data_IF_892084321374
#
_entry.id   IF_892084321374
#
_cell.length_a   1.000
_cell.length_b   1.000
_cell.length_c   1.000
_cell.angle_alpha   90.00
_cell.angle_beta   90.00
_cell.angle_gamma   90.00
#
_symmetry.space_group_name_H-M   'P 1'
#
loop_
_entity.id
_entity.type
_entity.pdbx_description
1 polymer ?
#
# COMPACT_ATOMS: atom_id res chain seq x y z
N UNK A 1 -49.60 20.94 16.61
CA UNK A 1 -48.80 21.58 16.44
C UNK A 1 -47.71 21.23 15.07
N UNK A 2 -48.02 21.35 14.04
CA UNK A 2 -47.19 20.52 13.24
C UNK A 2 -46.04 21.25 13.15
N UNK A 3 -44.41 20.64 12.68
CA UNK A 3 -43.22 21.11 13.22
C UNK A 3 -43.23 22.02 11.48
N UNK A 4 -42.61 23.30 11.54
CA UNK A 4 -42.60 24.21 10.62
C UNK A 4 -41.17 23.00 9.48
N UNK A 5 -41.78 23.21 8.28
CA UNK A 5 -40.30 22.61 7.76
C UNK A 5 -39.01 23.54 7.55
N UNK A 6 -37.97 22.64 7.73
CA UNK A 6 -36.34 23.43 7.83
C UNK A 6 -36.55 24.61 6.59
N UNK A 7 -36.44 25.56 6.97
CA UNK A 7 -35.29 26.54 6.42
C UNK A 7 -34.35 26.04 4.82
N UNK A 8 -34.64 25.78 3.85
CA UNK A 8 -34.18 25.76 2.80
C UNK A 8 -32.43 26.03 2.42
N UNK A 9 -32.05 27.20 2.84
CA UNK A 9 -31.15 27.59 3.88
C UNK A 9 -30.49 26.99 4.59
N UNK A 10 -31.09 26.74 5.69
CA UNK A 10 -30.22 25.33 6.98
C UNK A 10 -29.57 23.93 6.25
N UNK A 11 -30.89 24.20 5.21
CA UNK A 11 -30.75 21.92 4.92
C UNK A 11 -29.53 22.56 3.79
N UNK A 12 -28.95 23.41 3.19
CA UNK A 12 -27.69 23.21 2.35
C UNK A 12 -26.63 23.72 3.22
N UNK A 13 -26.71 24.60 4.06
CA UNK A 13 -25.65 24.64 5.07
C UNK A 13 -25.22 23.20 5.27
N UNK A 14 -26.11 22.42 5.84
CA UNK A 14 -25.56 21.11 6.89
C UNK A 14 -25.22 20.30 4.79
N UNK A 15 -25.58 20.00 4.58
CA UNK A 15 -25.04 19.44 3.05
C UNK A 15 -23.54 20.05 2.18
N UNK A 16 -23.45 21.28 2.55
CA UNK A 16 -22.28 21.76 2.39
C UNK A 16 -20.91 21.64 3.63
N UNK A 17 -21.26 21.12 4.80
CA UNK A 17 -20.52 20.70 5.73
C UNK A 17 -19.88 19.42 5.87
N UNK A 18 -21.45 18.36 5.04
CA UNK A 18 -20.79 17.36 4.95
C UNK A 18 -19.93 17.33 4.03
N UNK A 19 -20.04 17.64 3.07
CA UNK A 19 -19.36 17.26 1.43
C UNK A 19 -18.39 18.22 1.95
N UNK A 20 -17.45 19.05 2.91
CA UNK A 20 -16.44 19.29 3.26
C UNK A 20 -15.92 18.55 4.04
N UNK A 21 -16.51 18.04 4.95
CA UNK A 21 -16.24 16.96 5.86
C UNK A 21 -15.92 15.19 5.13
N UNK A 22 -16.52 15.01 4.39
CA UNK A 22 -16.34 13.83 3.53
C UNK A 22 -14.99 13.93 2.44
N UNK A 23 -14.53 15.35 2.21
CA UNK A 23 -13.68 15.54 1.28
C UNK A 23 -11.95 15.96 2.17
N UNK A 24 -12.43 16.11 3.50
CA UNK A 24 -11.30 16.29 4.54
C UNK A 24 -10.96 14.66 4.40
N UNK A 25 -11.60 13.71 4.77
CA UNK A 25 -11.36 12.65 4.72
C UNK A 25 -10.90 12.02 3.95
N UNK A 26 -11.33 12.18 2.53
CA UNK A 26 -10.79 11.65 1.48
C UNK A 26 -9.63 12.14 1.06
N UNK A 27 -9.31 13.39 1.42
CA UNK A 27 -7.92 14.07 1.25
C UNK A 27 -6.63 13.20 1.92
N UNK A 28 -7.24 13.35 3.68
CA UNK A 28 -6.27 12.48 4.38
C UNK A 28 -6.03 10.68 4.03
N UNK A 29 -6.91 10.29 3.47
CA UNK A 29 -6.89 9.04 3.24
C UNK A 29 -5.75 8.76 2.16
N UNK A 30 -6.04 9.48 0.95
CA UNK A 30 -4.99 9.52 0.01
C UNK A 30 -3.88 9.91 -0.16
N UNK A 31 -3.73 10.64 1.19
CA UNK A 31 -2.30 11.46 1.53
C UNK A 31 -1.62 10.17 2.43
N UNK A 32 -2.29 9.03 3.59
CA UNK A 32 -1.95 8.13 4.01
C UNK A 32 -1.40 6.64 3.23
N UNK A 33 -2.71 6.74 2.72
CA UNK A 33 -2.52 5.74 0.74
C UNK A 33 -1.06 5.69 0.20
N UNK A 34 -1.04 6.96 -0.20
CA UNK A 34 0.24 7.21 -1.07
C UNK A 34 1.49 7.32 -0.39
N UNK A 35 1.84 7.43 0.98
CA UNK A 35 2.50 7.15 1.74
C UNK A 35 3.15 5.84 2.15
N UNK A 36 2.09 4.80 2.32
CA UNK A 36 1.90 3.49 2.77
C UNK A 36 2.31 2.99 1.24
N UNK A 37 1.81 3.04 0.09
CA UNK A 37 2.46 2.69 -1.24
C UNK A 37 3.93 2.78 -1.73
N UNK A 38 4.08 3.98 -1.24
CA UNK A 38 5.48 4.60 -1.22
C UNK A 38 6.58 3.39 -0.41
N UNK A 39 6.06 3.47 1.06
CA UNK A 39 7.08 2.56 1.48
C UNK A 39 7.07 1.22 1.56
N UNK A 40 5.95 0.30 0.76
CA UNK A 40 5.82 -0.31 0.44
C UNK A 40 6.63 -0.68 -0.96
N UNK A 41 6.98 -0.23 -1.88
CA UNK A 41 7.65 -0.32 -2.76
C UNK A 41 9.47 0.51 -2.64
N UNK A 42 9.35 0.65 -1.79
CA UNK A 42 10.74 0.78 -0.60
C UNK A 42 11.56 -0.21 -0.48
N UNK A 43 10.38 -0.83 0.32
CA UNK A 43 11.01 -2.78 0.72
C UNK A 43 10.73 -3.58 -0.21
N UNK A 44 9.86 -3.41 -0.92
CA UNK A 44 9.84 -4.29 -2.81
C UNK A 44 11.81 -4.19 -3.22
N UNK A 45 12.08 -3.11 -3.52
CA UNK A 45 13.22 -2.48 -4.01
C UNK A 45 14.44 -3.03 -2.92
N UNK A 46 14.15 -2.96 -1.50
CA UNK A 46 15.24 -3.28 -0.54
C UNK A 46 15.33 -4.74 -1.07
N UNK A 47 14.12 -5.93 -1.06
CA UNK A 47 14.37 -6.85 -1.20
C UNK A 47 15.23 -7.43 -2.81
N UNK A 48 14.50 -6.83 -3.66
CA UNK A 48 15.42 -7.20 -4.93
C UNK A 48 16.83 -6.69 -4.87
N UNK A 49 17.44 -5.36 -3.94
CA UNK A 49 18.74 -5.24 -3.61
C UNK A 49 19.13 -6.41 -2.67
N UNK A 50 18.92 -6.64 -2.09
CA UNK A 50 19.56 -7.89 -0.90
C UNK A 50 19.53 -9.10 -1.49
N UNK A 51 18.42 -9.71 -1.97
CA UNK A 51 18.31 -11.07 -2.78
C UNK A 51 18.29 -10.97 -4.20
N UNK A 52 18.38 -10.18 -5.13
CA UNK A 52 18.81 -9.98 -6.22
C UNK A 52 19.65 -10.86 -6.93
N UNK A 53 20.85 -11.39 -6.33
CA UNK A 53 21.97 -12.08 -6.87
C UNK A 53 21.41 -13.50 -7.16
N UNK A 54 19.93 -13.93 -6.00
CA UNK A 54 19.77 -14.89 -6.54
C UNK A 54 19.12 -15.25 -7.44
N UNK A 55 18.34 -14.21 -7.76
CA UNK A 55 17.79 -14.03 -9.25
C UNK A 55 18.52 -13.74 -10.26
N UNK A 56 19.29 -13.98 -10.13
CA UNK A 56 20.76 -13.17 -11.63
C UNK A 56 20.37 -11.71 -11.85
N UNK A 57 19.77 -10.94 -10.39
CA UNK A 57 19.77 -9.15 -11.07
C UNK A 57 21.55 -8.91 -10.42
N UNK A 58 22.30 -8.16 -10.77
CA UNK A 58 23.67 -7.84 -10.19
C UNK A 58 22.89 -6.95 -8.52
N UNK A 59 23.61 -7.89 -7.57
CA UNK A 59 23.15 -7.04 -6.46
C UNK A 59 24.36 -6.65 -5.54
N UNK A 60 24.26 -5.52 -4.77
CA UNK A 60 25.23 -5.36 -3.86
C UNK A 60 26.68 -6.73 -3.68
N UNK A 61 27.89 -6.13 -3.43
CA UNK A 61 28.72 -7.52 -2.63
C UNK A 61 27.84 -7.95 -1.33
N UNK A 62 28.40 -9.56 -1.49
CA UNK A 62 27.64 -10.38 -0.19
C UNK A 62 27.97 -10.10 1.57
N UNK A 63 29.19 -9.23 1.24
CA UNK A 63 29.39 -8.46 2.73
C UNK A 63 27.61 -7.64 3.15
N UNK A 64 28.08 -6.72 2.13
CA UNK A 64 26.79 -5.21 2.56
C UNK A 64 25.34 -6.34 2.45
N UNK A 65 25.12 -6.84 1.55
CA UNK A 65 23.90 -8.12 1.82
C UNK A 65 23.79 -8.92 2.84
N UNK A 66 24.84 -9.11 3.33
CA UNK A 66 24.36 -9.84 4.80
C UNK A 66 23.96 -9.09 6.29
N UNK A 67 24.98 -7.65 6.11
CA UNK A 67 24.71 -6.76 6.67
C UNK A 67 23.21 -6.09 6.82
N UNK A 68 22.80 -6.08 5.74
CA UNK A 68 21.37 -5.33 5.68
C UNK A 68 20.22 -6.71 5.80
N UNK A 69 20.92 -7.96 5.49
CA UNK A 69 19.54 -9.46 5.98
C UNK A 69 18.92 -9.15 7.17
N UNK A 70 19.21 -8.34 8.20
CA UNK A 70 18.87 -8.46 9.52
C UNK A 70 17.41 -7.64 9.31
N UNK A 71 17.71 -6.44 8.69
CA UNK A 71 16.56 -5.56 8.58
C UNK A 71 15.74 -5.70 7.59
N UNK A 72 15.94 -6.86 7.09
CA UNK A 72 14.49 -7.78 5.50
C UNK A 72 13.80 -8.93 6.98
N UNK A 73 14.26 -8.60 8.20
CA UNK A 73 13.95 -10.01 8.60
C UNK A 73 12.12 -10.24 8.45
N UNK A 74 11.52 -9.57 8.93
CA UNK A 74 10.16 -9.18 8.68
C UNK A 74 9.65 -9.88 7.49
N UNK A 75 9.74 -8.64 6.42
CA UNK A 75 9.75 -8.99 5.25
C UNK A 75 10.31 -10.28 4.67
N UNK A 76 10.97 -10.78 4.86
CA UNK A 76 11.52 -12.11 4.57
C UNK A 76 10.37 -13.55 4.73
N UNK A 77 9.63 -13.04 6.41
CA UNK A 77 9.05 -14.24 7.26
C UNK A 77 7.70 -13.97 6.47
N UNK A 78 7.17 -12.60 5.50
CA UNK A 78 6.01 -12.39 5.12
C UNK A 78 5.97 -12.87 3.66
N UNK A 79 7.37 -12.73 2.97
CA UNK A 79 7.74 -13.72 1.45
C UNK A 79 7.48 -15.29 1.77
N UNK A 80 8.00 -15.94 2.87
CA UNK A 80 7.62 -16.97 3.01
C UNK A 80 6.84 -17.67 3.50
N UNK A 81 5.55 -17.05 4.24
CA UNK A 81 4.00 -17.31 4.59
C UNK A 81 3.21 -17.19 3.48
N UNK A 82 3.67 -16.03 2.18
CA UNK A 82 2.93 -16.25 1.14
C UNK A 82 3.32 -17.37 0.53
N UNK A 83 4.50 -17.95 0.37
CA UNK A 83 4.71 -18.96 -0.64
C UNK A 83 4.75 -20.52 0.05
N UNK A 84 3.79 -20.43 1.46
CA UNK A 84 3.57 -21.48 2.39
C UNK A 84 2.02 -21.48 2.42
N UNK A 85 1.49 -20.43 1.69
CA UNK A 85 0.04 -20.06 1.58
C UNK A 85 -0.77 -20.05 0.36
N UNK A 86 0.17 -19.70 -0.73
CA UNK A 86 -0.04 -19.56 -1.75
C UNK A 86 -0.13 -21.20 -2.93
N UNK A 87 -1.56 -21.07 -3.11
CA UNK A 87 -1.94 -22.42 -4.10
C UNK A 87 -0.95 -22.32 -5.48
N UNK A 88 -1.17 -21.13 -6.27
CA UNK A 88 0.21 -20.76 -7.39
C UNK A 88 0.29 -19.07 -7.22
N UNK A 89 1.47 -19.62 -6.75
CA UNK A 89 2.20 -18.04 -6.57
C UNK A 89 2.84 -17.63 -7.95
N UNK A 90 2.64 -18.11 -9.12
CA UNK A 90 2.71 -17.45 -10.23
C UNK A 90 1.64 -17.08 -11.01
N UNK A 91 0.27 -17.61 -10.91
CA UNK A 91 -0.56 -17.23 -11.27
C UNK A 91 -1.02 -15.87 -11.04
N UNK A 92 -0.77 -15.28 -9.79
CA UNK A 92 -1.24 -13.70 -9.19
C UNK A 92 0.20 -13.02 -9.90
N UNK A 93 1.61 -13.58 -10.01
CA UNK A 93 2.41 -12.52 -10.41
C UNK A 93 1.70 -12.34 -11.72
N UNK A 94 1.53 -13.30 -12.78
CA UNK A 94 1.49 -13.14 -14.13
C UNK A 94 -0.15 -12.24 -13.80
N UNK A 95 -1.09 -12.27 -13.10
CA UNK A 95 -2.09 -11.71 -12.72
C UNK A 95 -1.74 -10.24 -13.11
N UNK A 96 -0.65 -9.62 -12.48
CA UNK A 96 -0.38 -8.06 -12.16
C UNK A 96 0.23 -7.92 -13.23
N UNK A 97 0.89 -8.45 -14.49
CA UNK A 97 1.82 -8.21 -15.71
C UNK A 97 0.66 -8.51 -16.74
N UNK A 98 -0.45 -8.89 -16.76
CA UNK A 98 -1.39 -9.19 -17.79
C UNK A 98 -2.05 -7.12 -18.11
N UNK A 99 -0.83 -6.87 -19.06
CA UNK A 99 -1.08 -5.45 -19.97
C UNK A 99 -2.12 -5.83 -20.69
N UNK A 100 -3.65 -5.14 -20.49
CA UNK A 100 -3.76 -4.66 -22.45
C UNK A 100 -3.32 -4.15 -22.99
#
# INVERSE_FOLDING_TARGET
MIPAPPSIIAAIGHRIRQLWASMDEVARDKAVDTIEYEVRELDNIFALLVLGAFVGIPSPPVQITLELMPDMEHEFCVMLDKVGTAHDPLGELFSVLDID
#
